data_IF_736514606140
#
_entry.id   IF_736514606140
#
_cell.length_a   1.000
_cell.length_b   1.000
_cell.length_c   1.000
_cell.angle_alpha   90.00
_cell.angle_beta   90.00
_cell.angle_gamma   90.00
#
_symmetry.space_group_name_H-M   'P 1'
#
loop_
_entity.id
_entity.type
_entity.pdbx_description
1 polymer ?
#
# COMPACT_ATOMS: atom_id res chain seq x y z
N UNK A 1 -35.24 -15.48 49.05
CA UNK A 1 -34.39 -15.86 47.65
C UNK A 1 -34.36 -15.54 46.58
N UNK A 2 -33.14 -14.56 46.03
CA UNK A 2 -32.91 -13.60 45.14
C UNK A 2 -31.75 -13.50 44.70
N UNK A 3 -30.88 -14.82 45.38
CA UNK A 3 -28.96 -14.50 44.90
C UNK A 3 -28.60 -15.76 43.56
N UNK A 4 -29.44 -16.34 43.31
CA UNK A 4 -29.37 -17.66 42.62
C UNK A 4 -29.49 -17.74 41.40
N UNK A 5 -30.14 -16.36 40.64
CA UNK A 5 -30.71 -16.21 39.30
C UNK A 5 -29.81 -15.48 38.52
N UNK A 6 -29.37 -14.37 39.19
CA UNK A 6 -28.51 -13.06 38.85
C UNK A 6 -26.64 -13.78 38.39
N UNK A 7 -26.79 -15.04 39.07
CA UNK A 7 -24.85 -15.76 38.41
C UNK A 7 -24.85 -16.27 37.45
N UNK A 8 -26.29 -16.45 36.55
CA UNK A 8 -26.30 -17.64 35.51
C UNK A 8 -26.39 -16.50 34.32
N UNK A 9 -27.34 -15.42 34.48
CA UNK A 9 -26.89 -14.19 33.47
C UNK A 9 -25.74 -14.04 32.58
N UNK A 10 -24.94 -13.53 33.93
CA UNK A 10 -23.24 -12.80 33.99
C UNK A 10 -22.17 -13.94 33.53
N UNK A 11 -22.31 -14.96 33.38
CA UNK A 11 -21.66 -16.42 32.44
C UNK A 11 -22.10 -16.51 31.52
N UNK A 12 -23.56 -16.24 30.80
CA UNK A 12 -23.81 -16.38 29.32
C UNK A 12 -23.31 -14.85 28.77
N UNK A 13 -23.39 -13.82 28.97
CA UNK A 13 -22.83 -12.79 28.62
C UNK A 13 -21.45 -13.14 28.06
N UNK A 14 -20.14 -12.92 28.93
CA UNK A 14 -19.16 -13.31 29.09
C UNK A 14 -18.79 -14.28 27.98
N UNK A 15 -19.36 -15.22 27.68
CA UNK A 15 -19.09 -16.11 26.77
C UNK A 15 -19.26 -15.75 25.60
N UNK A 16 -20.74 -15.30 25.52
CA UNK A 16 -21.19 -14.13 24.25
C UNK A 16 -19.80 -13.54 23.55
N UNK A 17 -19.62 -12.57 24.80
CA UNK A 17 -18.45 -11.71 23.95
C UNK A 17 -16.67 -12.43 23.84
N UNK A 18 -16.74 -13.34 24.77
CA UNK A 18 -15.32 -14.12 24.41
C UNK A 18 -15.46 -14.95 23.32
N UNK A 19 -16.78 -15.40 22.78
CA UNK A 19 -16.96 -15.69 21.50
C UNK A 19 -17.14 -15.02 20.13
N UNK A 20 -17.45 -13.78 20.54
CA UNK A 20 -16.97 -12.88 19.28
C UNK A 20 -15.83 -12.14 18.86
N UNK A 21 -15.07 -12.08 20.37
CA UNK A 21 -13.57 -11.73 19.73
C UNK A 21 -12.28 -12.36 18.97
N UNK A 22 -12.91 -14.19 19.27
CA UNK A 22 -12.25 -14.93 18.08
C UNK A 22 -12.43 -14.79 16.92
N UNK A 23 -13.69 -14.13 16.23
CA UNK A 23 -14.17 -13.59 15.28
C UNK A 23 -13.31 -12.34 14.46
N UNK A 24 -12.49 -11.61 15.20
CA UNK A 24 -11.61 -10.99 14.43
C UNK A 24 -10.73 -11.37 13.60
N UNK A 25 -11.20 -11.86 12.65
CA UNK A 25 -10.24 -12.07 11.19
C UNK A 25 -8.87 -10.97 11.37
N UNK A 26 -8.21 -11.61 11.04
CA UNK A 26 -7.02 -11.02 10.19
C UNK A 26 -7.41 -10.40 9.24
N UNK A 27 -7.53 -9.02 9.30
CA UNK A 27 -7.93 -8.37 7.95
C UNK A 27 -6.47 -8.38 7.32
N UNK A 28 -6.72 -9.37 6.39
CA UNK A 28 -4.69 -9.05 5.38
C UNK A 28 -5.61 -8.43 4.54
N UNK A 29 -5.35 -6.87 4.79
CA UNK A 29 -5.50 -5.77 3.41
C UNK A 29 -4.77 -6.15 2.50
N UNK A 30 -3.77 -6.83 2.45
CA UNK A 30 -2.82 -7.54 1.21
C UNK A 30 -3.59 -8.98 0.85
N UNK A 31 -3.98 -8.98 -0.42
CA UNK A 31 -4.66 -10.60 -1.03
C UNK A 31 -3.25 -10.47 -2.61
N UNK A 32 -3.13 -11.61 -3.01
CA UNK A 32 -2.30 -12.08 -4.17
C UNK A 32 -2.77 -11.70 -5.20
N UNK A 33 -1.95 -10.88 -5.60
CA UNK A 33 -2.09 -10.49 -7.46
C UNK A 33 -2.37 -8.85 -7.02
N UNK A 34 -2.21 -8.23 -6.23
CA UNK A 34 -2.58 -6.88 -6.12
C UNK A 34 -1.22 -6.13 -6.09
N UNK A 35 -1.12 -5.47 -6.79
CA UNK A 35 0.11 -3.91 -6.76
C UNK A 35 -0.32 -2.57 -6.24
N UNK A 36 -0.01 -2.45 -5.70
CA UNK A 36 -0.81 -1.27 -4.54
C UNK A 36 -0.15 0.51 -4.61
N UNK A 37 -0.31 1.23 -5.01
CA UNK A 37 0.26 3.01 -5.10
C UNK A 37 -0.58 3.22 -3.77
N UNK A 38 0.36 3.71 -2.87
CA UNK A 38 -0.13 4.73 -1.55
C UNK A 38 0.53 6.12 -1.93
N UNK A 39 -0.56 6.93 -1.43
CA UNK A 39 -0.27 7.90 -1.27
C UNK A 39 -0.47 8.66 0.03
N UNK A 40 0.53 9.49 0.65
CA UNK A 40 0.48 10.37 1.53
C UNK A 40 0.51 11.94 1.34
N UNK A 41 -0.63 12.18 1.49
CA UNK A 41 -1.02 13.79 0.93
C UNK A 41 -1.10 14.94 1.79
N UNK A 42 -0.12 15.97 2.16
CA UNK A 42 0.44 17.08 3.33
C UNK A 42 -0.35 18.44 2.87
N UNK A 43 -0.09 19.35 3.37
CA UNK A 43 -0.14 20.53 3.30
C UNK A 43 0.47 21.32 1.90
N UNK A 44 1.89 20.73 1.80
CA UNK A 44 2.56 21.19 0.88
C UNK A 44 3.76 20.79 0.08
N UNK A 45 3.52 19.00 0.39
CA UNK A 45 4.06 17.78 -0.08
C UNK A 45 3.48 16.78 -0.66
N UNK A 46 3.88 15.77 -1.95
CA UNK A 46 3.38 14.50 -1.75
C UNK A 46 4.34 13.27 -1.74
N UNK A 47 4.51 12.37 -0.86
CA UNK A 47 5.05 11.29 -0.88
C UNK A 47 4.23 10.07 -1.14
N UNK A 48 4.41 8.69 -1.77
CA UNK A 48 4.12 7.84 -1.64
C UNK A 48 4.95 6.86 -1.79
N UNK A 49 4.34 5.76 -1.57
CA UNK A 49 4.88 4.28 -1.40
C UNK A 49 4.61 3.10 -3.20
N UNK A 50 4.63 2.07 -3.73
CA UNK A 50 4.91 0.96 -4.22
C UNK A 50 5.18 0.37 -4.06
N UNK A 51 4.07 -0.76 -3.84
CA UNK A 51 4.02 -1.79 -3.21
C UNK A 51 4.37 -2.96 -4.04
N UNK A 52 5.38 -4.02 -4.57
CA UNK A 52 5.33 -4.50 -5.71
C UNK A 52 5.16 -6.12 -4.75
N UNK A 53 4.15 -7.01 -5.42
CA UNK A 53 4.32 -8.48 -4.99
C UNK A 53 5.75 -8.82 -6.18
N UNK A 54 6.58 -9.43 -5.30
CA UNK A 54 8.10 -10.15 -5.83
C UNK A 54 7.63 -10.97 -6.62
N UNK A 55 6.94 -11.94 -6.66
CA UNK A 55 6.65 -13.06 -7.65
C UNK A 55 6.37 -12.23 -8.80
N UNK A 56 5.77 -11.69 -9.33
CA UNK A 56 4.76 -10.64 -10.20
C UNK A 56 6.34 -10.07 -10.65
N UNK A 57 6.93 -9.05 -9.74
CA UNK A 57 8.38 -8.41 -10.15
C UNK A 57 9.60 -9.13 -10.47
N UNK A 58 9.59 -10.12 -10.38
CA UNK A 58 10.53 -10.93 -10.89
C UNK A 58 10.46 -11.54 -12.24
N UNK A 59 9.04 -12.15 -12.66
CA UNK A 59 8.62 -12.05 -13.57
C UNK A 59 8.73 -11.23 -14.83
N UNK A 60 8.31 -10.11 -14.75
CA UNK A 60 8.29 -8.55 -15.22
C UNK A 60 9.88 -8.10 -15.63
N UNK A 61 10.62 -8.47 -14.41
CA UNK A 61 11.97 -7.78 -14.91
C UNK A 61 13.24 -8.62 -15.20
N UNK A 62 12.45 -10.33 -15.24
CA UNK A 62 13.48 -11.31 -15.27
C UNK A 62 14.70 -11.39 -14.22
N UNK A 63 13.95 -10.79 -13.18
CA UNK A 63 14.81 -10.71 -11.92
C UNK A 63 14.81 -12.21 -10.83
N UNK A 64 15.86 -12.14 -10.19
CA UNK A 64 15.40 -13.42 -9.11
C UNK A 64 15.94 -12.64 -7.54
N UNK A 65 14.91 -11.61 -7.33
CA UNK A 65 14.59 -11.15 -5.90
C UNK A 65 14.04 -12.11 -4.77
N UNK A 66 15.27 -12.19 -3.92
CA UNK A 66 14.54 -13.24 -2.37
C UNK A 66 12.98 -13.37 -2.41
N UNK A 67 12.15 -13.96 -1.74
CA UNK A 67 11.14 -14.05 -1.51
C UNK A 67 10.25 -13.84 -0.24
N UNK A 68 11.38 -13.65 0.64
CA UNK A 68 11.28 -12.79 1.78
C UNK A 68 11.50 -11.50 2.05
N UNK A 69 11.26 -10.92 2.74
CA UNK A 69 11.03 -9.20 2.84
C UNK A 69 12.19 -9.04 3.29
N UNK A 70 13.41 -9.53 3.40
CA UNK A 70 14.55 -8.88 4.34
C UNK A 70 15.32 -8.75 3.26
N UNK A 71 15.37 -10.31 2.50
CA UNK A 71 15.99 -9.96 1.26
C UNK A 71 15.75 -9.78 0.39
N UNK A 72 14.43 -9.06 -0.30
CA UNK A 72 13.64 -8.35 -1.52
C UNK A 72 14.14 -6.68 -1.19
N UNK A 73 14.23 -6.41 -0.02
CA UNK A 73 15.18 -5.16 0.79
C UNK A 73 16.02 -5.41 0.44
N UNK A 74 16.64 -5.98 0.56
CA UNK A 74 18.38 -6.18 0.44
C UNK A 74 18.94 -6.24 -0.73
N UNK A 75 18.16 -6.77 -2.07
CA UNK A 75 18.73 -7.06 -3.15
C UNK A 75 18.16 -5.66 -3.69
N UNK A 76 17.07 -5.27 -3.71
CA UNK A 76 16.26 -3.81 -4.18
C UNK A 76 17.74 -2.75 -3.92
N UNK A 77 18.13 -2.55 -2.41
CA UNK A 77 19.57 -1.55 -2.17
C UNK A 77 20.94 -1.97 -3.11
N UNK A 78 21.00 -3.14 -3.41
CA UNK A 78 22.09 -3.59 -4.30
C UNK A 78 21.69 -3.31 -5.64
N UNK A 79 20.52 -2.99 -5.88
CA UNK A 79 20.07 -2.63 -7.37
C UNK A 79 19.55 -1.25 -7.52
N UNK A 80 19.91 -0.28 -7.21
CA UNK A 80 18.70 0.80 -7.21
C UNK A 80 17.72 1.33 -8.99
N UNK A 81 18.90 0.70 -9.14
CA UNK A 81 18.45 1.77 -10.78
C UNK A 81 17.50 1.13 -11.46
N UNK A 82 17.62 -0.40 -11.05
CA UNK A 82 16.57 -1.80 -11.66
C UNK A 82 15.26 -1.46 -11.44
N UNK A 83 15.15 -1.18 -10.26
CA UNK A 83 13.62 -1.07 -9.34
C UNK A 83 13.17 0.80 -9.66
N UNK A 84 14.11 1.74 -9.75
CA UNK A 84 13.89 3.02 -10.18
C UNK A 84 13.42 3.29 -11.19
N UNK A 85 14.19 2.90 -12.61
CA UNK A 85 14.07 3.05 -13.80
C UNK A 85 12.84 2.04 -14.07
N UNK A 86 12.41 1.11 -13.83
CA UNK A 86 11.03 0.20 -13.68
C UNK A 86 10.03 0.83 -13.54
N UNK A 87 9.87 1.61 -12.01
CA UNK A 87 8.78 2.57 -11.04
C UNK A 87 8.98 3.66 -12.45
N UNK A 88 9.65 4.63 -12.66
CA UNK A 88 9.45 5.61 -13.10
C UNK A 88 9.03 5.66 -14.98
N UNK A 89 9.32 4.46 -15.39
CA UNK A 89 8.27 4.18 -16.66
C UNK A 89 6.87 3.73 -16.38
N UNK A 90 6.89 3.85 -15.08
CA UNK A 90 5.02 2.90 -14.78
C UNK A 90 4.29 3.43 -14.07
N UNK A 91 5.10 5.19 -13.69
CA UNK A 91 3.84 6.25 -12.40
C UNK A 91 4.17 7.68 -13.39
N UNK A 92 3.29 8.02 -13.27
CA UNK A 92 3.25 9.66 -13.62
C UNK A 92 1.79 10.33 -12.68
N UNK A 93 2.46 11.27 -12.48
CA UNK A 93 1.62 12.10 -11.80
C UNK A 93 1.62 13.89 -12.28
N UNK A 94 0.45 14.33 -12.59
CA UNK A 94 0.83 15.81 -13.15
C UNK A 94 -0.75 16.30 -12.45
N UNK A 95 -0.84 17.91 -12.75
CA UNK A 95 -1.99 18.32 -12.48
C UNK A 95 -3.03 18.84 -13.26
N UNK A 96 -3.99 18.79 -13.21
CA UNK A 96 -5.11 19.10 -14.17
C UNK A 96 -5.13 19.92 -15.21
N UNK A 97 -4.20 20.41 -15.63
CA UNK A 97 -3.60 22.14 -16.60
C UNK A 97 -2.55 20.41 -17.69
N UNK A 98 -2.36 19.43 -16.71
CA UNK A 98 -1.21 19.16 -17.56
C UNK A 98 0.25 18.92 -17.23
N UNK A 99 0.13 19.59 -16.23
CA UNK A 99 1.66 20.13 -15.69
C UNK A 99 2.30 18.98 -15.38
N UNK A 100 3.15 18.21 -15.58
CA UNK A 100 3.93 16.80 -15.29
C UNK A 100 4.54 17.28 -13.55
N UNK A 101 4.88 16.67 -12.61
CA UNK A 101 5.21 16.52 -11.60
C UNK A 101 6.44 15.63 -11.05
N UNK A 102 7.80 15.92 -11.46
CA UNK A 102 8.83 14.84 -11.28
C UNK A 102 8.62 13.94 -10.19
N UNK A 103 8.96 12.95 -10.27
CA UNK A 103 9.31 11.99 -9.66
C UNK A 103 10.59 11.29 -8.39
N UNK A 104 10.89 11.50 -7.31
CA UNK A 104 12.58 11.28 -7.12
C UNK A 104 11.92 9.99 -6.10
N UNK A 105 13.09 8.66 -6.33
CA UNK A 105 12.90 7.41 -5.76
C UNK A 105 13.68 7.33 -4.86
N UNK A 106 13.24 7.48 -3.43
CA UNK A 106 14.04 7.30 -2.28
C UNK A 106 14.64 5.37 -1.96
N UNK A 107 14.39 5.23 -0.65
CA UNK A 107 14.41 3.98 0.20
C UNK A 107 13.92 2.70 -0.33
N UNK A 108 13.99 1.78 -0.13
CA UNK A 108 13.79 0.62 -0.46
C UNK A 108 13.12 0.40 1.23
N UNK A 109 11.61 -1.02 1.23
CA UNK A 109 11.56 -1.84 2.16
C UNK A 109 10.93 -3.09 1.80
N UNK A 110 11.09 -3.69 2.62
CA UNK A 110 10.68 -5.03 2.53
C UNK A 110 9.03 -5.29 3.34
N UNK A 111 8.30 -6.12 2.64
CA UNK A 111 6.90 -6.40 3.63
C UNK A 111 6.52 -7.42 3.59
N UNK A 112 6.41 -8.55 4.48
CA UNK A 112 5.97 -9.97 4.71
C UNK A 112 4.25 -10.04 3.95
N UNK A 113 4.07 -10.52 3.08
CA UNK A 113 2.29 -10.85 2.97
C UNK A 113 1.68 -11.96 2.84
N UNK A 114 0.59 -12.38 3.06
CA UNK A 114 -0.19 -13.69 3.04
C UNK A 114 0.79 -15.08 2.48
N UNK A 115 0.66 -14.46 0.85
CA UNK A 115 1.07 -15.24 -0.24
C UNK A 115 2.32 -14.68 -0.52
N UNK A 116 3.53 -13.92 0.24
CA UNK A 116 4.74 -13.92 -0.48
C UNK A 116 5.17 -12.39 0.20
N UNK A 117 6.35 -11.94 -0.12
CA UNK A 117 7.03 -10.73 0.03
C UNK A 117 6.16 -9.31 -0.86
N UNK A 118 6.16 -8.61 -0.61
CA UNK A 118 6.44 -7.21 -1.57
C UNK A 118 7.70 -6.41 -1.54
N UNK A 119 7.72 -6.16 -2.11
CA UNK A 119 8.96 -4.75 -1.90
C UNK A 119 8.32 -3.38 -2.29
N UNK A 120 8.55 -2.72 -1.73
CA UNK A 120 8.15 -1.55 -1.19
C UNK A 120 9.58 -0.16 -1.63
N UNK A 121 9.23 0.55 -2.72
CA UNK A 121 9.70 1.36 -3.22
C UNK A 121 9.26 3.02 -2.84
N UNK A 122 9.87 3.75 -2.01
CA UNK A 122 9.20 5.16 -1.25
C UNK A 122 9.72 6.35 -2.56
N UNK A 123 9.01 6.98 -2.73
CA UNK A 123 8.84 8.46 -3.72
C UNK A 123 8.62 9.53 -3.17
N UNK A 124 9.33 10.82 -3.58
CA UNK A 124 8.56 11.92 -3.35
C UNK A 124 8.27 12.57 -4.69
N UNK A 125 7.04 13.48 -4.39
CA UNK A 125 7.23 14.45 -5.68
C UNK A 125 7.63 15.63 -5.86
N UNK A 126 8.99 15.85 -6.55
CA UNK A 126 10.22 16.51 -6.80
C UNK A 126 9.34 18.25 -6.92
N UNK A 127 8.38 18.89 -6.28
CA UNK A 127 7.93 19.68 -6.40
C UNK A 127 7.57 20.23 -5.35
N UNK A 128 7.83 22.15 -4.99
CA UNK A 128 7.05 22.65 -4.24
C UNK A 128 5.47 23.10 -4.42
N UNK A 129 4.88 23.00 -3.48
CA UNK A 129 3.38 23.29 -3.40
C UNK A 129 3.31 24.67 -2.52
N UNK A 130 2.53 25.45 -2.82
CA UNK A 130 2.25 26.41 -1.78
C UNK A 130 1.03 25.73 -0.95
N UNK A 131 -0.03 25.08 -1.49
CA UNK A 131 -1.13 23.98 -1.02
C UNK A 131 -0.93 23.31 -2.52
N UNK A 132 -0.78 21.48 -1.81
CA UNK A 132 -1.28 20.86 -2.14
C UNK A 132 -2.77 20.78 -3.22
N UNK A 133 -2.67 20.58 -4.49
CA UNK A 133 -4.41 21.09 -5.13
C UNK A 133 -4.88 19.55 -4.74
N UNK A 134 -6.70 19.79 -4.64
CA UNK A 134 -7.40 19.07 -4.24
C UNK A 134 -7.82 17.73 -5.21
N UNK A 135 -7.00 17.74 -6.40
CA UNK A 135 -7.70 17.35 -7.89
C UNK A 135 -6.61 17.34 -8.93
N UNK A 136 -5.83 16.05 -9.02
CA UNK A 136 -4.54 15.97 -9.88
C UNK A 136 -4.92 14.77 -10.64
N UNK A 137 -4.02 13.84 -11.52
CA UNK A 137 -4.15 12.97 -12.11
C UNK A 137 -2.90 12.06 -11.50
N UNK A 138 -3.38 10.98 -11.62
CA UNK A 138 -1.90 9.48 -11.31
C UNK A 138 -2.23 8.68 -12.49
N UNK A 139 -1.11 7.87 -12.85
CA UNK A 139 -1.27 7.31 -14.56
C UNK A 139 -0.65 6.19 -13.16
N UNK A 140 -0.57 5.27 -13.48
CA UNK A 140 0.04 3.86 -12.69
C UNK A 140 -0.74 2.52 -13.17
N UNK A 141 0.49 1.93 -14.02
CA UNK A 141 0.19 0.91 -14.89
C UNK A 141 1.14 -0.69 -14.73
N UNK A 142 2.15 -0.35 -13.22
CA UNK A 142 3.22 -1.48 -13.34
C UNK A 142 2.21 -2.49 -13.08
N UNK A 143 3.12 -4.00 -13.28
CA UNK A 143 3.18 -4.94 -13.61
C UNK A 143 1.56 -5.54 -14.31
N UNK A 144 0.09 -4.63 -14.20
CA UNK A 144 -0.78 -4.80 -15.48
C UNK A 144 -0.43 -4.55 -16.74
N UNK A 145 0.52 -3.93 -17.35
CA UNK A 145 0.83 -3.52 -18.77
C UNK A 145 1.58 -4.81 -18.66
N UNK A 146 2.28 -5.60 -18.07
CA UNK A 146 2.45 -7.33 -18.47
C UNK A 146 2.04 -8.01 -18.24
N UNK A 147 1.02 -8.23 -16.80
CA UNK A 147 0.07 -9.12 -16.45
C UNK A 147 -1.18 -8.55 -16.51
N UNK A 148 -2.66 -8.45 -17.14
CA UNK A 148 -3.02 -7.59 -17.52
C UNK A 148 -4.52 -7.78 -16.68
N UNK A 149 -4.10 -9.49 -15.81
CA UNK A 149 -5.31 -10.44 -15.04
C UNK A 149 -4.64 -9.69 -13.75
N UNK A 150 -3.44 -9.17 -13.09
CA UNK A 150 -3.12 -8.27 -11.79
C UNK A 150 -4.21 -7.16 -12.08
N UNK A 151 -4.42 -6.53 -10.28
CA UNK A 151 -4.72 -5.50 -10.05
C UNK A 151 -4.19 -4.60 -9.62
N UNK A 152 -4.04 -3.09 -10.38
CA UNK A 152 -3.39 -1.72 -9.63
C UNK A 152 -4.05 -1.20 -9.21
N UNK A 153 -4.01 -1.05 -7.72
CA UNK A 153 -4.71 -0.17 -6.59
C UNK A 153 -3.87 1.13 -6.09
N UNK A 154 -4.42 2.34 -5.91
CA UNK A 154 -4.75 3.81 -5.55
C UNK A 154 -5.20 3.47 -4.47
N UNK A 155 -4.68 4.26 -3.53
CA UNK A 155 -4.86 4.58 -1.91
C UNK A 155 -4.70 5.77 -1.56
N UNK A 156 -5.22 6.26 -0.85
CA UNK A 156 -4.74 7.72 -0.09
C UNK A 156 -4.57 6.95 1.38
N UNK A 157 -3.48 6.60 1.60
CA UNK A 157 -2.84 6.49 3.28
C UNK A 157 -2.85 7.68 3.88
N UNK A 158 -2.34 8.81 3.36
CA UNK A 158 -2.63 9.98 4.25
C UNK A 158 -3.41 11.12 3.71
N UNK A 159 -3.98 11.89 4.08
CA UNK A 159 -4.39 13.16 3.72
C UNK A 159 -4.59 14.20 4.90
N UNK A 160 -3.83 14.63 5.12
CA UNK A 160 -3.98 15.86 6.07
C UNK A 160 -5.18 16.89 6.28
N UNK A 161 -5.18 17.39 4.73
CA UNK A 161 -6.45 18.40 4.23
C UNK A 161 -7.95 17.73 4.79
N UNK A 162 -7.88 16.78 4.85
CA UNK A 162 -9.51 15.81 5.19
C UNK A 162 -9.49 15.09 6.42
N UNK A 163 -8.09 14.97 7.19
CA UNK A 163 -7.67 14.57 8.71
C UNK A 163 -7.99 13.08 8.65
N UNK A 164 -7.17 12.43 7.17
CA UNK A 164 -7.24 10.77 7.21
C UNK A 164 -6.02 10.44 7.33
N UNK A 165 -5.61 9.55 8.10
CA UNK A 165 -4.71 8.85 7.98
C UNK A 165 -4.42 7.98 8.49
N UNK A 166 -3.42 7.20 8.07
CA UNK A 166 -3.19 5.32 8.11
C UNK A 166 -4.34 4.80 7.48
N UNK A 167 -4.90 5.04 6.57
CA UNK A 167 -6.06 4.63 5.73
C UNK A 167 -5.23 3.87 4.55
N UNK A 168 -4.96 2.73 5.12
CA UNK A 168 -3.90 1.53 3.74
C UNK A 168 -5.70 0.90 3.11
N UNK A 169 -6.80 0.98 4.13
CA UNK A 169 -7.69 -0.13 3.85
C UNK A 169 -8.97 0.75 2.87
N UNK A 170 -9.19 1.68 2.99
CA UNK A 170 -10.24 2.27 1.50
C UNK A 170 -9.53 2.56 0.45
N UNK A 171 -9.88 1.86 -0.97
CA UNK A 171 -8.99 1.80 -1.66
C UNK A 171 -9.98 3.09 -2.61
N UNK A 172 -9.50 3.65 -3.88
CA UNK A 172 -10.17 4.50 -4.47
C UNK A 172 -9.90 4.04 -6.05
N UNK A 173 -9.96 2.94 -6.45
CA UNK A 173 -10.05 2.42 -7.50
C UNK A 173 -10.91 1.25 -7.67
N UNK A 174 -12.24 1.57 -7.84
CA UNK A 174 -13.34 0.20 -9.04
C UNK A 174 -13.86 1.26 -10.32
#
# INVERSE_FOLDING_TARGET
MTKRVMRGATVMVLTVIAATLVMAGVAGAHQSGENYLYLDIFDSEIDGEIHYPVEDLNEVLGADIPDDADGAKMWAEANPDLIHDYSAAHIAMSGLDGSSWPIVFGDFDGLEGADGAYLIAAFDVDREFEEVPRQFVVTYDAIVHAKPERAALLAIATDFGSGTFNNEADMLLR
#
